data_IF_368215749689
#
_entry.id   IF_368215749689
#
_cell.length_a   1.000
_cell.length_b   1.000
_cell.length_c   1.000
_cell.angle_alpha   90.00
_cell.angle_beta   90.00
_cell.angle_gamma   90.00
#
_symmetry.space_group_name_H-M   'P 1'
#
loop_
_entity.id
_entity.type
_entity.pdbx_description
1 polymer ?
#
# COMPACT_ATOMS: atom_id res chain seq x y z
N UNK A 1 34.69 -67.71 -18.73
CA UNK A 1 35.83 -67.29 -18.05
C UNK A 1 36.02 -66.08 -17.84
N UNK A 2 36.48 -65.13 -17.14
CA UNK A 2 37.59 -63.87 -17.51
C UNK A 2 36.61 -62.39 -17.59
N UNK A 3 35.77 -61.95 -17.26
CA UNK A 3 36.58 -60.24 -16.20
C UNK A 3 36.27 -58.93 -17.44
N UNK A 4 35.66 -58.15 -16.89
CA UNK A 4 35.54 -56.86 -16.25
C UNK A 4 37.06 -56.55 -16.80
N UNK A 5 36.74 -54.86 -17.40
CA UNK A 5 36.53 -53.69 -16.97
C UNK A 5 36.13 -52.59 -17.44
N UNK A 6 35.41 -51.71 -17.45
CA UNK A 6 35.14 -50.29 -16.94
C UNK A 6 35.94 -48.84 -18.35
N UNK A 7 34.58 -48.22 -18.56
CA UNK A 7 34.87 -47.26 -18.75
C UNK A 7 33.58 -46.31 -18.43
N UNK A 8 33.28 -45.27 -17.38
CA UNK A 8 32.99 -44.20 -17.17
C UNK A 8 32.42 -43.23 -18.06
N UNK A 9 30.79 -43.19 -18.51
CA UNK A 9 30.17 -42.17 -19.31
C UNK A 9 29.56 -41.94 -18.14
N UNK A 10 29.31 -40.61 -17.13
CA UNK A 10 28.62 -40.10 -16.55
C UNK A 10 28.27 -38.61 -17.82
N UNK A 11 26.77 -39.16 -18.00
CA UNK A 11 25.78 -38.30 -18.67
C UNK A 11 24.99 -37.13 -17.77
N UNK A 12 25.53 -36.49 -17.43
CA UNK A 12 25.39 -35.43 -16.94
C UNK A 12 23.87 -34.70 -17.22
N UNK A 13 23.28 -35.16 -16.50
CA UNK A 13 21.71 -34.55 -16.88
C UNK A 13 21.26 -32.85 -16.08
N UNK A 14 22.02 -32.14 -17.28
CA UNK A 14 21.60 -30.90 -16.74
C UNK A 14 20.48 -30.55 -16.86
N UNK A 15 19.96 -30.97 -15.93
CA UNK A 15 18.15 -29.95 -15.92
C UNK A 15 18.14 -28.98 -15.19
N UNK A 16 18.03 -27.79 -16.44
CA UNK A 16 18.12 -26.37 -15.81
C UNK A 16 17.25 -26.16 -15.48
N UNK A 17 16.82 -26.05 -13.89
CA UNK A 17 15.89 -25.35 -13.20
C UNK A 17 15.47 -24.02 -13.57
N UNK A 18 15.12 -23.36 -14.47
CA UNK A 18 14.95 -22.17 -14.45
C UNK A 18 13.61 -21.89 -13.66
N UNK A 19 14.06 -21.47 -12.34
CA UNK A 19 13.53 -21.02 -11.15
C UNK A 19 12.91 -19.77 -11.44
N UNK A 20 11.83 -19.69 -12.40
CA UNK A 20 11.17 -18.64 -12.54
C UNK A 20 11.31 -17.32 -11.26
N UNK A 21 11.40 -16.61 -10.88
CA UNK A 21 11.44 -15.61 -10.10
C UNK A 21 10.60 -15.02 -10.37
N UNK A 22 9.11 -15.79 -10.17
CA UNK A 22 8.19 -14.74 -9.83
C UNK A 22 8.36 -13.61 -8.74
N UNK A 23 8.77 -12.44 -9.09
CA UNK A 23 8.85 -11.33 -8.29
C UNK A 23 7.29 -11.15 -7.32
N UNK A 24 7.14 -11.91 -6.13
CA UNK A 24 6.02 -11.34 -5.25
C UNK A 24 6.60 -10.10 -5.08
N UNK A 25 5.52 -9.23 -6.04
CA UNK A 25 5.47 -7.75 -5.64
C UNK A 25 4.56 -7.44 -4.15
N UNK A 26 5.91 -6.99 -3.69
CA UNK A 26 5.43 -6.72 -1.77
C UNK A 26 4.82 -5.35 -2.22
N UNK A 27 3.87 -4.85 -1.31
CA UNK A 27 3.50 -3.53 -1.59
C UNK A 27 4.69 -2.98 -0.10
N UNK A 28 5.33 -1.66 -1.89
CA UNK A 28 5.91 -0.55 -0.59
C UNK A 28 5.45 0.38 0.07
N UNK A 29 5.51 0.59 1.02
CA UNK A 29 4.56 1.07 1.98
C UNK A 29 5.18 2.93 1.40
N UNK A 30 4.17 3.89 2.33
CA UNK A 30 4.12 5.00 2.05
C UNK A 30 5.46 5.91 2.85
N UNK A 31 6.05 6.35 2.47
CA UNK A 31 7.55 7.23 3.46
C UNK A 31 6.22 8.75 3.29
N UNK A 32 5.99 8.76 4.56
CA UNK A 32 4.85 9.87 4.61
C UNK A 32 5.55 11.01 5.54
N UNK A 33 5.39 12.47 4.61
CA UNK A 33 5.63 13.29 5.26
C UNK A 33 4.68 14.20 5.56
N UNK A 34 5.05 15.45 6.70
CA UNK A 34 4.26 16.61 6.36
C UNK A 34 4.34 17.56 5.41
N UNK A 35 2.77 18.43 5.25
CA UNK A 35 3.16 18.94 3.81
C UNK A 35 2.39 20.61 4.42
N UNK A 36 2.64 21.16 3.44
CA UNK A 36 1.85 22.83 4.13
C UNK A 36 0.23 21.98 4.29
N UNK A 37 -0.53 21.01 3.36
CA UNK A 37 -1.66 21.32 3.11
C UNK A 37 -2.38 19.83 3.54
N UNK A 38 -1.59 18.54 4.66
CA UNK A 38 -1.73 17.95 4.62
C UNK A 38 -0.88 16.80 4.69
N UNK A 39 -0.70 15.06 4.48
CA UNK A 39 0.60 14.93 3.98
C UNK A 39 0.69 13.80 2.78
N UNK A 40 2.04 13.81 2.41
CA UNK A 40 2.53 13.13 1.29
C UNK A 40 3.25 12.03 1.30
N UNK A 41 3.27 11.53 0.30
CA UNK A 41 4.38 10.23 -0.28
C UNK A 41 5.52 10.79 -0.68
N UNK A 42 6.71 10.36 -0.09
CA UNK A 42 7.98 10.85 -0.64
C UNK A 42 8.64 9.89 -1.55
N UNK A 43 8.97 10.11 -2.92
CA UNK A 43 9.11 9.65 -4.00
C UNK A 43 10.57 10.24 -4.31
N UNK A 44 11.71 9.51 -4.87
CA UNK A 44 12.87 9.70 -4.68
C UNK A 44 13.54 8.50 -5.61
N UNK A 45 14.51 9.02 -6.68
CA UNK A 45 14.70 8.10 -7.70
C UNK A 45 15.63 6.93 -6.87
N UNK A 46 15.25 6.37 -5.95
CA UNK A 46 15.70 4.93 -5.14
C UNK A 46 14.58 4.32 -4.22
N UNK A 47 13.26 5.45 -4.25
CA UNK A 47 11.92 4.82 -4.08
C UNK A 47 10.56 5.74 -3.82
N UNK A 48 10.03 4.69 -4.02
CA UNK A 48 8.41 5.25 -4.24
C UNK A 48 7.85 3.90 -3.94
N UNK A 49 6.17 4.82 -3.23
CA UNK A 49 5.16 3.53 -2.94
C UNK A 49 4.70 2.86 -4.05
N UNK A 50 4.40 1.74 -3.76
CA UNK A 50 3.16 0.57 -4.55
C UNK A 50 2.81 -0.33 -3.83
N UNK A 51 1.76 -0.03 -5.38
CA UNK A 51 0.56 -0.49 -4.42
C UNK A 51 -0.24 -2.43 -5.52
N UNK A 52 0.05 -3.26 -4.89
CA UNK A 52 -0.20 -4.63 -5.20
C UNK A 52 -1.82 -4.44 -5.91
N UNK A 53 -2.15 -5.10 -6.80
CA UNK A 53 -3.66 -4.95 -6.84
C UNK A 53 -3.84 -6.11 -6.32
N UNK A 54 -5.27 -6.35 -5.57
CA UNK A 54 -5.05 -7.15 -4.87
C UNK A 54 -6.65 -7.91 -5.45
N UNK A 55 -6.45 -9.19 -5.74
CA UNK A 55 -6.94 -10.64 -6.68
C UNK A 55 -7.69 -11.20 -6.07
N UNK A 56 -9.22 -11.39 -6.51
CA UNK A 56 -10.22 -12.14 -5.67
C UNK A 56 -10.06 -13.03 -6.16
N UNK A 57 -9.79 -14.35 -5.06
CA UNK A 57 -9.67 -15.75 -5.84
C UNK A 57 -11.28 -16.59 -5.39
N UNK A 58 -11.67 -15.99 -4.61
CA UNK A 58 -13.61 -16.43 -4.11
C UNK A 58 -14.62 -15.57 -4.34
N UNK A 59 -15.79 -15.42 -4.77
CA UNK A 59 -16.79 -15.05 -4.85
C UNK A 59 -17.16 -14.49 -3.58
N UNK A 60 -16.80 -14.70 -2.48
CA UNK A 60 -17.25 -14.29 -0.62
C UNK A 60 -16.00 -13.76 -0.25
N UNK A 61 -14.62 -13.45 -0.97
CA UNK A 61 -13.94 -12.78 -0.66
C UNK A 61 -13.85 -11.53 -0.85
N UNK A 62 -13.50 -10.35 -0.14
CA UNK A 62 -13.47 -8.74 -0.39
C UNK A 62 -12.34 -8.08 0.12
N UNK A 63 -12.10 -7.08 -0.41
CA UNK A 63 -10.76 -6.40 -0.26
C UNK A 63 -11.99 -4.83 -0.23
N UNK A 64 -10.63 -4.19 1.20
CA UNK A 64 -11.51 -2.46 1.24
C UNK A 64 -9.99 -2.03 1.09
N UNK A 65 -9.91 -0.92 0.40
CA UNK A 65 -8.40 -0.47 0.69
C UNK A 65 -9.01 0.67 0.67
N UNK A 66 -8.30 1.28 2.07
CA UNK A 66 -8.58 2.71 2.98
C UNK A 66 -6.97 3.57 3.00
N UNK A 67 -7.93 4.87 2.75
CA UNK A 67 -6.93 5.89 2.87
C UNK A 67 -7.75 6.89 3.89
N UNK A 68 -6.78 8.10 4.05
CA UNK A 68 -7.33 8.87 5.46
C UNK A 68 -6.41 10.29 5.42
N UNK A 69 -7.18 10.99 5.69
CA UNK A 69 -6.66 12.75 6.38
C UNK A 69 -5.51 12.01 7.15
N UNK A 70 -5.53 11.34 7.98
CA UNK A 70 -4.75 10.87 9.07
C UNK A 70 -3.22 10.88 8.67
N UNK A 71 -3.06 9.86 7.56
CA UNK A 71 -1.81 9.37 6.67
C UNK A 71 -2.02 8.08 6.40
N UNK A 72 -3.61 7.29 6.58
CA UNK A 72 -3.15 5.70 5.70
C UNK A 72 -3.78 6.20 4.40
N UNK A 73 -2.76 5.26 3.81
CA UNK A 73 -2.49 5.28 2.36
C UNK A 73 -2.73 3.81 1.80
N UNK A 74 -3.88 4.00 0.90
CA UNK A 74 -4.25 2.32 0.24
C UNK A 74 -4.00 1.21 1.10
N UNK A 75 -4.12 1.31 2.20
CA UNK A 75 -3.75 -0.10 3.39
C UNK A 75 -5.28 -0.51 3.02
N UNK A 76 -4.46 -1.93 2.46
CA UNK A 76 -5.99 -3.02 1.93
C UNK A 76 -5.59 -3.68 3.46
N UNK A 77 -7.36 -4.32 3.65
CA UNK A 77 -7.78 -5.50 4.40
C UNK A 77 -8.58 -6.54 3.64
N UNK A 78 -8.69 -7.63 3.67
CA UNK A 78 -9.26 -8.19 3.08
C UNK A 78 -9.84 -9.63 3.87
N UNK A 79 -11.38 -9.79 3.88
CA UNK A 79 -12.21 -10.96 4.53
C UNK A 79 -12.91 -11.81 3.61
N UNK A 80 -13.90 -12.48 4.10
CA UNK A 80 -14.75 -13.04 3.23
C UNK A 80 -15.98 -12.60 3.79
N UNK A 81 -17.17 -12.87 2.88
CA UNK A 81 -18.69 -12.25 3.39
C UNK A 81 -19.22 -13.52 4.41
N UNK A 82 -20.35 -13.57 4.95
CA UNK A 82 -21.02 -14.26 6.37
C UNK A 82 -20.45 -14.65 7.74
N UNK A 83 -19.58 -13.80 7.70
CA UNK A 83 -19.16 -14.00 9.37
C UNK A 83 -20.01 -12.47 9.49
N UNK A 84 -20.27 -13.02 10.98
CA UNK A 84 -21.13 -11.39 12.17
C UNK A 84 -19.92 -10.81 12.43
N UNK A 85 -18.62 -10.72 12.19
CA UNK A 85 -17.87 -9.57 12.96
C UNK A 85 -17.58 -8.56 12.09
N UNK A 86 -17.54 -8.05 13.03
CA UNK A 86 -16.98 -6.15 12.68
C UNK A 86 -15.91 -5.58 12.52
N UNK A 87 -15.48 -5.45 11.37
CA UNK A 87 -14.34 -5.03 10.63
C UNK A 87 -13.72 -3.75 10.82
N UNK A 88 -12.98 -3.25 11.82
CA UNK A 88 -12.87 -1.46 12.14
C UNK A 88 -11.26 -1.12 11.19
N UNK A 89 -11.85 -0.49 10.94
CA UNK A 89 -10.09 0.12 9.72
C UNK A 89 -9.73 0.84 11.11
N UNK A 90 -8.41 0.64 11.41
CA UNK A 90 -7.39 1.35 11.95
C UNK A 90 -6.60 2.54 11.28
N UNK A 91 -6.80 4.26 11.88
CA UNK A 91 -6.38 5.21 11.28
C UNK A 91 -4.96 5.42 11.24
N UNK A 92 -4.04 5.72 10.67
CA UNK A 92 -2.57 6.08 10.92
C UNK A 92 -2.28 6.53 12.18
N UNK A 93 -1.44 5.98 12.59
CA UNK A 93 -0.58 6.18 14.23
C UNK A 93 0.61 6.77 13.95
N UNK A 94 0.75 8.34 14.05
CA UNK A 94 2.41 8.81 13.82
C UNK A 94 3.42 8.11 14.54
N UNK A 95 4.02 8.13 14.48
CA UNK A 95 5.23 6.94 15.25
C UNK A 95 5.68 7.92 16.35
N UNK A 96 5.75 7.62 17.82
CA UNK A 96 6.47 8.59 18.54
C UNK A 96 7.70 8.30 18.30
N UNK A 97 8.22 9.89 18.37
CA UNK A 97 9.89 9.93 18.80
C UNK A 97 9.70 10.25 20.33
N UNK A 98 10.60 8.93 20.14
CA UNK A 98 11.37 8.43 21.79
C UNK A 98 12.37 9.28 21.75
N UNK A 99 12.19 10.41 22.23
CA UNK A 99 13.22 11.36 22.58
C UNK A 99 13.53 10.52 23.97
N UNK A 100 14.89 9.54 23.78
CA UNK A 100 15.35 9.11 24.78
C UNK A 100 16.30 9.86 26.30
N UNK A 101 15.67 11.31 26.17
CA UNK A 101 16.22 12.48 26.89
C UNK A 101 14.82 13.05 27.21
N UNK A 102 13.65 12.63 27.90
CA UNK A 102 12.67 13.22 28.17
C UNK A 102 12.59 12.39 29.43
N UNK A 103 12.59 13.89 30.68
CA UNK A 103 12.52 13.91 32.15
C UNK A 103 11.20 13.39 32.55
N UNK A 104 11.17 12.68 33.62
CA UNK A 104 10.24 12.12 34.10
C UNK A 104 8.85 12.94 34.17
N UNK A 105 8.83 14.22 34.43
CA UNK A 105 8.13 15.51 34.88
C UNK A 105 7.43 15.46 33.39
N UNK A 106 8.30 15.50 32.25
CA UNK A 106 8.05 16.43 30.82
C UNK A 106 6.53 14.93 30.18
N UNK A 107 7.34 13.61 30.72
CA UNK A 107 6.31 12.58 30.33
C UNK A 107 4.43 12.50 30.97
N UNK A 108 4.84 12.95 32.60
CA UNK A 108 3.62 13.12 33.15
C UNK A 108 2.86 14.67 32.92
N UNK A 109 3.39 15.61 32.29
CA UNK A 109 2.75 16.63 31.41
C UNK A 109 2.51 16.15 30.74
N UNK A 110 2.52 15.90 29.29
CA UNK A 110 2.20 14.86 28.29
C UNK A 110 1.38 13.95 28.94
N UNK A 111 1.05 12.99 29.27
CA UNK A 111 0.10 12.33 29.67
C UNK A 111 -1.16 13.05 30.28
N UNK A 112 -1.25 13.98 31.58
CA UNK A 112 -1.79 15.13 31.61
C UNK A 112 -2.26 16.02 30.30
N UNK A 113 -1.69 16.55 29.83
CA UNK A 113 -2.08 16.96 28.42
C UNK A 113 -2.79 16.45 27.54
N UNK A 114 -2.41 14.88 27.23
CA UNK A 114 -3.07 14.20 26.43
C UNK A 114 -4.74 13.74 27.32
N UNK A 115 -4.51 13.60 28.65
CA UNK A 115 -5.45 13.20 28.84
C UNK A 115 -6.68 14.29 29.12
N UNK A 116 -6.06 15.47 28.90
CA UNK A 116 -7.16 16.68 29.11
C UNK A 116 -7.87 16.98 27.66
N UNK A 117 -7.05 16.50 26.63
CA UNK A 117 -7.35 17.04 25.96
C UNK A 117 -8.01 15.93 24.89
N UNK A 118 -8.01 15.10 25.57
CA UNK A 118 -9.36 13.91 25.59
C UNK A 118 -10.81 14.85 25.64
N UNK A 119 -10.68 15.25 26.15
CA UNK A 119 -11.83 15.90 26.62
C UNK A 119 -12.92 17.06 25.90
N UNK A 120 -11.92 17.97 24.90
CA UNK A 120 -12.25 18.81 24.26
C UNK A 120 -12.61 18.48 22.61
N UNK A 121 -12.81 17.36 22.38
CA UNK A 121 -12.53 16.77 20.55
C UNK A 121 -14.22 15.65 20.95
N UNK A 122 -14.50 15.84 21.83
CA UNK A 122 -16.11 14.89 21.51
C UNK A 122 -16.93 16.20 20.77
N UNK A 123 -16.55 16.07 19.12
CA UNK A 123 -17.45 16.13 18.43
C UNK A 123 -17.70 14.04 18.53
N UNK A 124 -19.10 14.40 19.28
CA UNK A 124 -19.63 13.54 19.82
C UNK A 124 -20.34 12.91 18.06
N UNK A 125 -19.50 12.17 17.16
CA UNK A 125 -19.78 11.87 16.00
C UNK A 125 -21.01 10.75 16.29
N UNK A 126 -22.53 11.31 16.17
CA UNK A 126 -23.75 10.50 15.72
C UNK A 126 -23.20 9.17 15.06
N UNK A 127 -23.14 8.22 15.19
CA UNK A 127 -22.84 6.58 14.58
C UNK A 127 -23.92 6.22 13.95
N UNK A 128 -24.05 7.08 12.94
CA UNK A 128 -25.29 6.42 12.21
C UNK A 128 -24.82 5.53 11.12
N UNK A 129 -25.70 4.25 11.56
CA UNK A 129 -25.48 2.69 11.39
C UNK A 129 -26.30 2.92 9.68
N UNK A 130 -25.22 3.23 8.29
CA UNK A 130 -26.07 3.17 7.24
C UNK A 130 -25.59 1.61 6.27
N UNK A 131 -26.61 1.29 5.82
CA UNK A 131 -26.96 -0.12 5.05
C UNK A 131 -27.05 0.45 3.55
N UNK A 132 -25.91 0.34 2.89
CA UNK A 132 -25.80 0.06 1.31
C UNK A 132 -26.43 -1.65 0.84
N UNK A 133 -27.31 -1.11 -0.26
CA UNK A 133 -27.74 -2.55 -1.01
C UNK A 133 -27.55 -2.42 -2.09
N UNK A 134 -26.93 -3.40 -3.04
CA UNK A 134 -26.65 -2.93 -4.49
C UNK A 134 -27.64 -3.77 -5.17
N UNK A 135 -28.33 -2.90 -6.15
CA UNK A 135 -29.30 -3.73 -7.11
C UNK A 135 -28.62 -3.75 -8.20
N UNK A 136 -28.46 -5.29 -8.76
CA UNK A 136 -27.72 -5.51 -9.59
C UNK A 136 -28.50 -5.29 -11.24
N UNK A 137 -30.07 -5.60 -11.16
CA UNK A 137 -30.58 -5.38 -12.04
C UNK A 137 -30.75 -4.19 -12.80
N UNK A 138 -30.44 -2.72 -11.91
CA UNK A 138 -30.49 -1.23 -12.36
C UNK A 138 -28.88 -0.99 -13.30
N UNK A 139 -28.89 -0.84 -13.79
CA UNK A 139 -27.84 -0.43 -14.78
C UNK A 139 -27.53 0.81 -15.10
N UNK A 140 -26.53 1.36 -15.27
CA UNK A 140 -26.13 2.83 -15.64
C UNK A 140 -24.75 2.89 -16.56
N UNK A 141 -24.44 3.96 -16.72
CA UNK A 141 -23.53 4.55 -18.16
C UNK A 141 -22.36 3.38 -17.56
N UNK A 142 -21.64 2.98 -18.89
CA UNK A 142 -20.33 1.64 -18.97
C UNK A 142 -19.39 3.10 -18.59
N UNK A 143 -18.31 2.86 -17.37
CA UNK A 143 -17.16 3.32 -17.25
C UNK A 143 -16.36 2.92 -18.31
N UNK A 144 -15.47 3.98 -19.17
CA UNK A 144 -14.48 3.69 -20.29
C UNK A 144 -13.06 3.69 -19.53
N UNK A 145 -12.57 4.34 -18.42
CA UNK A 145 -11.53 4.28 -17.79
C UNK A 145 -11.29 5.37 -16.82
N UNK A 146 -10.30 6.03 -16.38
CA UNK A 146 -9.87 6.94 -15.38
C UNK A 146 -8.31 7.40 -15.67
N UNK A 147 -7.99 8.23 -15.84
CA UNK A 147 -6.61 9.02 -16.23
C UNK A 147 -6.46 10.72 -15.78
N UNK A 148 -5.28 11.27 -16.04
CA UNK A 148 -4.89 12.43 -16.34
C UNK A 148 -4.45 13.29 -17.22
N UNK A 149 -4.35 14.47 -17.15
CA UNK A 149 -3.94 15.50 -18.68
C UNK A 149 -2.18 15.43 -18.65
N UNK A 150 -1.89 15.23 -19.53
CA UNK A 150 -0.52 15.29 -19.47
C UNK A 150 0.17 15.87 -20.55
N UNK A 151 0.67 17.06 -20.07
CA UNK A 151 0.35 18.57 -20.97
C UNK A 151 2.05 18.67 -21.42
N UNK A 152 2.04 19.94 -21.90
CA UNK A 152 3.58 20.77 -21.92
C UNK A 152 4.48 20.80 -20.55
N UNK A 153 3.45 21.24 -19.72
CA UNK A 153 3.92 21.48 -18.30
C UNK A 153 4.41 20.42 -17.27
N UNK A 154 3.57 19.65 -17.54
CA UNK A 154 4.17 18.08 -17.15
C UNK A 154 5.33 17.84 -17.68
N UNK A 155 5.56 17.74 -18.89
CA UNK A 155 6.68 16.97 -19.79
C UNK A 155 8.08 17.83 -19.13
N UNK A 156 7.81 19.35 -19.06
CA UNK A 156 8.95 20.39 -18.80
C UNK A 156 9.35 19.91 -17.52
N UNK A 157 8.18 19.45 -16.45
CA UNK A 157 8.34 19.04 -15.31
C UNK A 157 9.45 17.54 -14.88
N UNK A 158 9.11 17.02 -15.42
CA UNK A 158 9.68 15.81 -15.62
C UNK A 158 10.72 15.39 -15.97
N UNK A 159 11.16 16.34 -17.65
CA UNK A 159 12.64 16.53 -17.84
C UNK A 159 13.62 16.90 -16.91
N UNK A 160 13.26 17.97 -15.86
CA UNK A 160 14.12 18.73 -15.41
C UNK A 160 13.97 17.39 -13.89
N UNK A 161 13.90 16.44 -13.71
CA UNK A 161 14.43 15.50 -12.90
C UNK A 161 15.50 14.90 -13.39
N UNK A 162 16.36 15.08 -11.88
CA UNK A 162 17.98 15.36 -12.10
C UNK A 162 18.48 13.49 -12.21
N UNK A 163 17.41 12.75 -11.91
CA UNK A 163 17.67 11.43 -11.91
C UNK A 163 16.46 10.56 -12.74
N UNK A 164 16.63 9.98 -13.81
CA UNK A 164 15.85 9.62 -14.71
C UNK A 164 15.20 8.51 -13.91
N UNK A 165 14.99 7.87 -12.61
CA UNK A 165 14.71 6.66 -12.37
C UNK A 165 13.40 7.12 -11.55
N UNK A 166 13.77 8.74 -11.00
CA UNK A 166 12.17 9.07 -10.67
C UNK A 166 11.16 9.57 -11.69
N UNK A 167 11.40 9.66 -13.04
CA UNK A 167 10.30 9.70 -14.10
C UNK A 167 10.00 8.04 -14.17
N UNK A 168 10.44 7.37 -13.71
CA UNK A 168 10.05 5.88 -14.57
C UNK A 168 9.49 5.46 -13.07
N UNK A 169 9.47 6.22 -11.67
CA UNK A 169 9.14 6.18 -10.14
C UNK A 169 7.47 6.15 -10.97
N UNK A 170 7.48 7.78 -11.19
CA UNK A 170 6.97 8.50 -11.18
C UNK A 170 5.62 7.70 -12.18
N UNK A 171 6.16 7.29 -13.48
CA UNK A 171 5.05 7.02 -14.76
C UNK A 171 4.83 5.43 -13.88
N UNK A 172 5.29 4.66 -13.25
CA UNK A 172 4.62 3.50 -13.09
C UNK A 172 3.32 3.42 -11.81
N UNK A 173 3.80 4.87 -11.08
CA UNK A 173 2.73 5.36 -10.07
C UNK A 173 1.29 5.57 -10.84
N UNK A 174 1.38 6.06 -12.05
CA UNK A 174 -0.17 6.46 -13.02
C UNK A 174 -0.60 5.55 -13.46
N UNK A 175 0.23 4.76 -14.34
CA UNK A 175 0.24 3.80 -15.85
C UNK A 175 0.51 2.41 -15.72
N UNK A 176 1.55 1.93 -14.43
CA UNK A 176 1.61 0.15 -14.05
C UNK A 176 0.34 -0.14 -14.01
N UNK A 177 0.04 -0.84 -14.59
CA UNK A 177 -0.88 -2.49 -14.29
C UNK A 177 -0.65 -2.14 -12.80
N UNK A 178 -1.20 -2.22 -11.77
CA UNK A 178 -1.50 -2.55 -10.48
C UNK A 178 -1.88 -3.84 -10.87
N UNK A 179 -0.95 -4.95 -10.40
CA UNK A 179 -0.89 -6.32 -11.18
C UNK A 179 -1.00 -7.04 -9.91
#
# INVERSE_FOLDING_TARGET
>A
MGKMFASSGILVLGVLLVSAIGGQSESIPCKLIDAKHGKVCVCTADYCDYLENPVLTDENEWFLISSSKQGLRFSTTSDKFGKEEKFTVQDYVEPTQETANATILSRLFDKVVASAFTLESRESSITRTVTLRLDRSKTHQKMVGFGGSYTGAVEYLVKNFKRSELADHLYKSFYARMS
#
